data_IF_017159120809
#
_entry.id   IF_017159120809
#
_cell.length_a   1.000
_cell.length_b   1.000
_cell.length_c   1.000
_cell.angle_alpha   90.00
_cell.angle_beta   90.00
_cell.angle_gamma   90.00
#
_symmetry.space_group_name_H-M   'P 1'
#
loop_
_entity.id
_entity.type
_entity.pdbx_description
1 polymer ?
#
# COMPACT_ATOMS: atom_id res chain seq x y z
N UNK A 1 8.15 -2.21 -3.03
CA UNK A 1 9.12 -1.78 -4.24
C UNK A 1 8.75 -2.49 -5.25
N UNK A 2 8.76 -2.51 -6.65
CA UNK A 2 9.07 -3.36 -7.28
C UNK A 2 10.34 -4.74 -7.42
N UNK A 3 11.36 -4.24 -6.68
CA UNK A 3 12.70 -4.73 -7.10
C UNK A 3 11.89 -6.20 -5.62
N UNK A 4 11.41 -5.34 -4.68
CA UNK A 4 11.60 -6.12 -3.87
C UNK A 4 10.07 -7.30 -3.85
N UNK A 5 9.33 -6.68 -4.50
CA UNK A 5 8.16 -8.00 -4.69
C UNK A 5 8.53 -8.96 -5.50
N UNK A 6 9.51 -8.85 -6.97
CA UNK A 6 9.99 -9.57 -7.98
C UNK A 6 10.51 -10.78 -6.50
N UNK A 7 11.76 -10.08 -5.90
CA UNK A 7 12.47 -11.12 -5.05
C UNK A 7 11.59 -12.02 -4.23
N UNK A 8 10.56 -11.24 -3.84
CA UNK A 8 9.25 -12.11 -3.14
C UNK A 8 8.85 -12.92 -3.79
N UNK A 9 8.43 -13.11 -4.79
CA UNK A 9 7.58 -13.81 -5.81
C UNK A 9 8.76 -15.16 -6.33
N UNK A 10 9.79 -14.25 -6.36
CA UNK A 10 11.08 -15.80 -6.52
C UNK A 10 11.59 -16.65 -5.59
N UNK A 11 11.46 -16.35 -4.13
CA UNK A 11 11.46 -16.46 -2.95
C UNK A 11 13.38 -16.21 -2.44
N UNK A 12 13.57 -15.44 -3.39
CA UNK A 12 15.36 -14.63 -3.43
C UNK A 12 15.55 -13.74 -1.79
N UNK A 13 16.46 -14.06 -1.25
CA UNK A 13 16.83 -13.74 0.07
C UNK A 13 17.40 -12.44 -0.15
N UNK A 14 16.76 -11.06 -0.11
CA UNK A 14 17.18 -10.00 -0.62
C UNK A 14 17.90 -9.31 0.75
N UNK A 15 18.38 -10.11 2.19
CA UNK A 15 19.06 -10.00 3.33
C UNK A 15 20.59 -10.50 2.75
N UNK A 16 21.29 -10.81 2.12
CA UNK A 16 22.23 -10.87 1.32
C UNK A 16 23.30 -9.77 0.54
N UNK A 17 24.27 -9.73 0.89
CA UNK A 17 25.03 -8.73 0.41
C UNK A 17 25.86 -9.06 -0.74
N UNK A 18 25.86 -7.92 -1.89
CA UNK A 18 26.52 -8.19 -3.18
C UNK A 18 27.64 -9.61 -3.01
N UNK A 19 28.43 -9.21 -2.48
CA UNK A 19 29.87 -10.23 -2.18
C UNK A 19 29.48 -11.65 -2.16
N UNK A 20 28.93 -11.86 -1.27
CA UNK A 20 27.93 -13.33 -0.67
C UNK A 20 27.25 -13.78 -2.20
N UNK A 21 26.59 -13.01 -2.59
CA UNK A 21 25.85 -13.18 -3.96
C UNK A 21 26.77 -13.97 -5.22
N UNK A 22 27.93 -13.19 -5.29
CA UNK A 22 28.63 -13.37 -6.22
C UNK A 22 29.71 -14.19 -5.89
N UNK A 23 29.53 -15.18 -4.67
CA UNK A 23 30.50 -16.09 -4.93
C UNK A 23 29.75 -17.48 -5.16
N UNK A 24 28.22 -17.38 -5.10
CA UNK A 24 28.08 -18.55 -6.01
C UNK A 24 26.86 -18.17 -7.49
N UNK A 25 27.28 -19.20 -8.24
CA UNK A 25 26.60 -18.71 -9.41
C UNK A 25 24.99 -19.20 -9.56
N UNK A 26 25.13 -20.01 -8.64
CA UNK A 26 23.33 -20.40 -8.53
C UNK A 26 22.72 -19.13 -7.66
N UNK A 27 23.24 -18.39 -7.04
CA UNK A 27 22.82 -17.39 -6.22
C UNK A 27 22.78 -15.91 -7.21
N UNK A 28 23.40 -15.85 -7.91
CA UNK A 28 23.18 -14.69 -9.21
C UNK A 28 22.78 -14.93 -10.34
N UNK A 29 22.24 -16.69 -10.22
CA UNK A 29 20.88 -16.87 -11.39
C UNK A 29 19.92 -16.71 -11.08
N UNK A 30 19.67 -16.92 -9.79
CA UNK A 30 18.42 -16.81 -8.68
C UNK A 30 18.25 -15.36 -8.69
N UNK A 31 19.22 -14.43 -8.61
CA UNK A 31 18.83 -12.83 -8.70
C UNK A 31 18.44 -12.41 -10.03
N UNK A 32 18.98 -13.32 -10.70
CA UNK A 32 18.56 -12.97 -12.14
C UNK A 32 17.44 -13.16 -12.65
N UNK A 33 16.91 -13.69 -12.35
CA UNK A 33 15.83 -14.83 -12.17
C UNK A 33 14.90 -13.46 -11.65
N UNK A 34 14.89 -13.37 -10.58
CA UNK A 34 14.11 -12.06 -9.71
C UNK A 34 14.40 -11.01 -10.81
N UNK A 35 14.99 -10.26 -11.12
CA UNK A 35 14.94 -9.00 -12.33
C UNK A 35 14.23 -9.56 -13.52
N UNK A 36 14.66 -10.63 -14.01
CA UNK A 36 13.79 -10.78 -14.90
C UNK A 36 11.48 -11.05 -14.84
N UNK A 37 11.80 -11.51 -13.25
CA UNK A 37 10.14 -11.32 -13.14
C UNK A 37 9.68 -9.85 -12.77
N UNK A 38 10.80 -8.93 -12.05
CA UNK A 38 10.41 -7.59 -12.27
C UNK A 38 9.99 -6.82 -13.61
N UNK A 39 11.34 -7.44 -14.36
CA UNK A 39 11.08 -6.63 -15.98
C UNK A 39 9.92 -7.14 -16.81
N UNK A 40 9.04 -8.46 -16.12
CA UNK A 40 8.05 -9.16 -17.07
C UNK A 40 6.36 -8.51 -16.47
N UNK A 41 6.55 -8.19 -15.13
CA UNK A 41 5.52 -7.09 -14.47
C UNK A 41 5.60 -5.80 -15.03
N UNK A 42 6.56 -4.94 -15.47
CA UNK A 42 6.54 -3.85 -16.39
C UNK A 42 6.38 -3.94 -17.71
N UNK A 43 6.50 -4.98 -18.42
CA UNK A 43 6.09 -5.27 -19.29
C UNK A 43 4.51 -6.07 -19.68
N UNK A 44 3.84 -6.53 -18.95
CA UNK A 44 2.45 -6.70 -18.55
C UNK A 44 1.55 -5.33 -17.93
N UNK A 45 2.27 -4.56 -17.05
CA UNK A 45 2.13 -3.19 -17.08
C UNK A 45 1.59 -2.08 -17.75
N UNK A 46 2.89 -2.35 -18.61
CA UNK A 46 2.49 -1.46 -20.16
C UNK A 46 2.43 -1.71 -21.53
N UNK A 47 2.24 -3.08 -21.44
CA UNK A 47 1.28 -3.07 -22.87
C UNK A 47 -0.21 -3.52 -22.61
N UNK A 48 -0.16 -3.48 -21.33
CA UNK A 48 -2.24 -3.75 -21.21
C UNK A 48 -2.86 -2.25 -21.94
N UNK A 49 -3.61 -2.03 -22.26
CA UNK A 49 -4.89 -0.71 -22.91
C UNK A 49 -4.99 -0.57 -21.58
N UNK A 50 -5.67 -1.09 -20.29
CA UNK A 50 -5.74 -0.71 -18.93
C UNK A 50 -5.40 -1.58 -18.41
N UNK A 51 -4.43 -0.79 -17.42
CA UNK A 51 -3.77 -1.14 -16.09
C UNK A 51 -4.42 -1.23 -14.86
N UNK A 52 -4.75 -2.28 -14.15
CA UNK A 52 -5.08 -2.23 -12.84
C UNK A 52 -4.46 -1.66 -11.92
N UNK A 53 -4.84 -0.51 -11.17
CA UNK A 53 -4.51 -0.57 -9.85
C UNK A 53 -4.88 -0.59 -8.35
N UNK A 54 -3.59 -0.70 -7.48
CA UNK A 54 -4.16 -1.15 -5.95
C UNK A 54 -3.82 0.48 -5.11
N UNK A 55 -4.64 0.35 -4.20
CA UNK A 55 -4.43 1.24 -2.88
C UNK A 55 -4.08 0.51 -1.48
N UNK A 56 -2.99 0.46 -1.63
CA UNK A 56 -2.79 -0.40 0.30
C UNK A 56 -3.38 0.94 1.14
N UNK A 57 -4.17 0.51 2.16
CA UNK A 57 -4.42 1.06 3.34
C UNK A 57 -4.48 0.70 4.89
N UNK A 58 -4.63 1.22 5.88
CA UNK A 58 -4.33 -0.03 7.11
C UNK A 58 -5.69 0.17 7.86
N UNK A 59 -6.30 -0.56 8.69
CA UNK A 59 -7.70 -0.08 9.55
C UNK A 59 -7.32 0.88 10.51
N UNK A 60 -8.37 1.42 10.43
CA UNK A 60 -7.79 2.46 12.05
C UNK A 60 -8.43 1.68 13.25
N UNK A 61 -7.17 1.24 14.60
CA UNK A 61 -7.58 0.34 15.62
C UNK A 61 -8.74 0.35 16.13
N UNK A 62 -10.09 0.76 15.86
CA UNK A 62 -11.31 1.17 16.38
C UNK A 62 -12.73 0.80 15.96
N UNK A 63 -12.62 0.08 14.63
CA UNK A 63 -13.86 -0.75 14.39
C UNK A 63 -13.60 -1.96 13.44
N UNK A 64 -13.96 -3.05 14.38
CA UNK A 64 -13.98 -4.02 13.91
C UNK A 64 -15.54 -3.70 12.99
N UNK A 65 -15.03 -3.69 11.56
CA UNK A 65 -16.37 -4.24 10.71
C UNK A 65 -15.75 -5.30 10.00
N UNK A 66 -16.70 -6.43 10.37
CA UNK A 66 -17.08 -7.32 9.94
C UNK A 66 -18.01 -7.28 8.98
N UNK A 67 -17.92 -7.17 7.73
CA UNK A 67 -18.86 -6.85 6.63
C UNK A 67 -18.81 -7.22 5.87
N UNK A 68 -19.22 -8.21 4.68
CA UNK A 68 -18.49 -8.44 3.67
C UNK A 68 -19.36 -7.46 2.21
N UNK A 69 -19.41 -5.95 2.21
CA UNK A 69 -20.10 -4.78 1.64
C UNK A 69 -19.11 -3.95 1.02
N UNK A 70 -18.37 -4.40 -0.01
CA UNK A 70 -17.09 -3.45 -0.32
C UNK A 70 -17.47 -2.12 -0.86
N UNK A 71 -18.79 -1.22 -0.23
CA UNK A 71 -18.87 0.04 -1.12
C UNK A 71 -19.10 0.93 -0.05
N UNK A 72 -19.21 1.19 1.42
CA UNK A 72 -19.24 1.36 2.86
C UNK A 72 -18.52 1.06 3.16
N UNK A 73 -17.48 0.69 3.39
CA UNK A 73 -16.32 0.07 4.41
C UNK A 73 -15.24 0.99 4.22
N UNK A 74 -15.49 2.06 3.42
CA UNK A 74 -13.62 2.96 2.94
C UNK A 74 -13.54 4.00 4.51
N UNK A 75 -14.58 4.25 4.82
CA UNK A 75 -14.69 5.18 6.41
C UNK A 75 -14.44 4.40 7.21
N UNK A 76 -12.67 4.50 7.70
CA UNK A 76 -11.93 3.67 8.39
C UNK A 76 -10.57 3.49 7.72
N UNK A 77 -10.67 3.30 7.11
CA UNK A 77 -8.93 3.17 5.98
C UNK A 77 -8.02 4.20 6.01
N UNK A 78 -7.16 4.05 6.17
CA UNK A 78 -5.93 4.75 6.20
C UNK A 78 -5.12 4.93 4.68
N UNK A 79 -5.22 5.45 3.91
CA UNK A 79 -4.90 4.92 3.06
C UNK A 79 -3.11 5.93 2.82
N UNK A 80 -2.31 4.21 2.71
CA UNK A 80 -0.87 4.78 2.68
C UNK A 80 -0.25 4.84 1.43
N UNK A 81 -0.27 4.26 0.75
CA UNK A 81 0.41 3.85 -0.78
C UNK A 81 -0.42 3.17 -2.10
N UNK A 82 -0.11 3.42 -3.33
CA UNK A 82 -1.02 2.82 -4.44
C UNK A 82 0.48 2.67 -5.41
N UNK A 83 -0.43 1.38 -6.31
CA UNK A 83 0.87 0.80 -7.05
C UNK A 83 0.14 0.09 -8.27
N UNK A 84 0.39 0.06 -9.63
CA UNK A 84 0.23 -0.34 -10.71
C UNK A 84 0.31 -2.06 -10.52
N UNK A 85 0.72 -2.84 -9.30
CA UNK A 85 0.27 -3.80 -9.00
C UNK A 85 0.31 -4.08 -7.78
N UNK A 86 -0.25 -5.67 -7.18
CA UNK A 86 -0.85 -6.14 -5.72
C UNK A 86 0.26 -6.46 -4.94
N UNK A 87 1.80 -5.87 -4.47
CA UNK A 87 2.48 -5.81 -3.77
C UNK A 87 2.59 -7.20 -3.05
N UNK A 88 3.34 -8.10 -3.50
CA UNK A 88 3.43 -9.63 -2.61
C UNK A 88 4.25 -9.19 -1.18
N UNK A 89 4.82 -7.98 -0.75
CA UNK A 89 5.50 -7.58 0.48
C UNK A 89 4.21 -7.31 1.74
N UNK A 90 3.68 -7.46 1.24
CA UNK A 90 2.21 -7.01 2.35
C UNK A 90 1.39 -7.75 1.93
N UNK A 91 1.08 -8.84 1.51
CA UNK A 91 0.25 -9.83 1.61
C UNK A 91 0.00 -10.95 2.72
N UNK A 92 1.21 -11.00 3.47
CA UNK A 92 0.56 -11.70 4.34
C UNK A 92 0.36 -10.97 5.79
N UNK A 93 0.55 -9.23 5.94
CA UNK A 93 0.20 -8.49 6.82
C UNK A 93 -1.58 -8.40 7.30
N UNK A 94 -2.15 -8.47 8.23
CA UNK A 94 -3.50 -8.65 8.67
C UNK A 94 -4.10 -7.70 8.95
N UNK A 95 -3.13 -6.46 8.60
CA UNK A 95 -3.77 -5.11 8.81
C UNK A 95 -3.79 -4.52 7.98
N UNK A 96 -3.24 -4.91 6.63
CA UNK A 96 -3.56 -3.95 5.16
C UNK A 96 -4.45 -4.85 4.19
N UNK A 97 -5.11 -3.77 4.12
CA UNK A 97 -6.04 -3.70 3.18
C UNK A 97 -5.60 -3.35 1.93
N UNK A 98 -5.90 -4.38 0.50
CA UNK A 98 -5.66 -4.45 -1.10
C UNK A 98 -6.97 -3.37 -1.59
N UNK A 99 -7.18 -2.02 -2.00
CA UNK A 99 -8.28 -1.42 -2.46
C UNK A 99 -8.16 -1.47 -3.67
N UNK A 100 -8.47 -2.33 -5.01
CA UNK A 100 -8.36 -2.85 -6.81
C UNK A 100 -9.09 -1.61 -6.98
N UNK A 101 -8.92 -0.93 -8.63
CA UNK A 101 -9.29 -0.12 -9.24
C UNK A 101 -8.62 -0.86 -10.74
N UNK A 102 -10.24 -0.43 -11.37
CA UNK A 102 -9.69 -0.67 -12.51
C UNK A 102 -9.11 0.62 -13.32
N UNK A 103 -7.97 0.75 -13.64
CA UNK A 103 -7.62 2.03 -14.62
C UNK A 103 -6.61 2.72 -13.28
N UNK A 104 -5.49 2.82 -13.83
CA UNK A 104 -3.93 3.59 -12.80
C UNK A 104 -4.54 4.83 -12.73
N UNK A 105 -4.65 5.48 -14.06
CA UNK A 105 -5.04 7.05 -13.51
C UNK A 105 -6.28 7.24 -12.47
N UNK A 106 -7.24 6.29 -12.51
CA UNK A 106 -8.52 6.03 -11.60
C UNK A 106 -7.70 6.34 -10.35
N UNK A 107 -6.85 5.00 -9.74
CA UNK A 107 -6.75 4.21 -8.69
C UNK A 107 -6.04 5.74 -7.81
N UNK A 108 -4.95 6.82 -8.94
CA UNK A 108 -3.98 7.87 -8.27
C UNK A 108 -5.30 8.75 -8.13
N UNK A 109 -6.25 8.80 -8.66
CA UNK A 109 -7.29 10.30 -8.89
C UNK A 109 -7.93 10.05 -7.00
N UNK A 110 -8.32 8.44 -6.55
CA UNK A 110 -9.09 8.26 -5.42
C UNK A 110 -8.13 8.21 -4.21
N UNK A 111 -6.62 7.59 -4.90
CA UNK A 111 -5.74 7.97 -3.41
C UNK A 111 -5.71 9.41 -2.73
N UNK A 112 -5.66 10.69 -3.83
CA UNK A 112 -4.97 12.14 -3.18
C UNK A 112 -6.68 12.21 -2.98
N UNK A 113 -7.55 12.07 -3.65
CA UNK A 113 -8.99 12.73 -2.90
C UNK A 113 -9.12 12.24 -1.81
N UNK A 114 -8.69 10.95 -0.88
CA UNK A 114 -8.73 10.08 0.05
C UNK A 114 -7.91 10.86 1.15
N UNK A 115 -6.51 11.07 0.29
CA UNK A 115 -5.84 12.41 0.95
C UNK A 115 -6.31 13.40 1.58
N UNK A 116 -6.51 14.05 0.71
CA UNK A 116 -7.09 15.05 0.94
C UNK A 116 -8.50 15.14 1.92
N UNK A 117 -9.28 14.56 2.03
CA UNK A 117 -10.28 14.29 2.62
C UNK A 117 -9.73 14.16 4.13
N UNK A 118 -8.90 12.38 4.40
CA UNK A 118 -7.82 12.74 5.75
C UNK A 118 -7.60 13.97 6.48
N UNK A 119 -6.93 14.43 5.63
CA UNK A 119 -6.24 15.93 5.95
C UNK A 119 -6.85 17.06 6.36
N UNK A 120 -8.29 16.84 5.82
CA UNK A 120 -9.81 17.82 6.52
C UNK A 120 -10.10 17.15 7.43
N UNK A 121 -10.50 15.73 7.55
CA UNK A 121 -10.88 15.79 8.83
C UNK A 121 -9.96 15.55 9.86
N UNK A 122 -9.00 15.35 9.77
CA UNK A 122 -7.55 15.61 11.21
C UNK A 122 -7.91 16.98 11.41
N UNK A 123 -7.74 18.34 10.55
CA UNK A 123 -7.61 19.40 11.10
C UNK A 123 -9.43 20.02 11.70
N UNK A 124 -9.99 19.49 11.03
CA UNK A 124 -11.36 19.38 12.14
C UNK A 124 -11.38 18.72 13.14
N UNK A 125 -10.82 17.52 13.41
CA UNK A 125 -10.57 16.95 15.20
C UNK A 125 -9.75 17.85 16.13
N UNK A 126 -8.33 18.52 15.32
CA UNK A 126 -7.78 19.03 16.03
C UNK A 126 -8.29 20.45 17.07
N UNK A 127 -9.26 21.11 15.66
CA UNK A 127 -10.33 22.27 16.59
C UNK A 127 -11.20 21.60 17.37
N UNK A 128 -11.82 21.10 17.40
CA UNK A 128 -12.92 20.27 18.11
C UNK A 128 -12.26 19.49 19.58
N UNK A 129 -11.03 19.36 19.42
CA UNK A 129 -10.48 19.06 20.65
C UNK A 129 -10.10 20.58 21.64
N UNK A 130 -8.94 21.17 21.19
CA UNK A 130 -8.38 22.53 21.24
C UNK A 130 -9.95 23.43 21.69
N UNK A 131 -11.20 23.48 21.38
CA UNK A 131 -12.07 23.71 22.24
C UNK A 131 -12.77 23.08 23.19
N UNK A 132 -12.94 21.99 23.19
CA UNK A 132 -12.98 21.18 24.72
C UNK A 132 -12.10 21.30 25.38
N UNK A 133 -10.99 21.67 25.37
CA UNK A 133 -9.66 22.26 26.37
C UNK A 133 -9.97 23.17 26.91
N UNK A 134 -10.09 24.32 26.10
CA UNK A 134 -10.65 25.58 27.02
C UNK A 134 -11.60 25.93 27.42
N UNK A 135 -12.90 25.27 27.15
CA UNK A 135 -14.06 25.00 27.83
C UNK A 135 -13.84 24.53 29.29
N UNK A 136 -12.92 23.36 29.07
CA UNK A 136 -12.70 22.23 30.49
C UNK A 136 -11.66 23.22 31.41
N UNK A 137 -11.09 24.12 30.69
CA UNK A 137 -10.25 24.92 31.78
C UNK A 137 -10.36 26.30 31.84
N UNK A 138 -12.07 26.83 31.80
CA UNK A 138 -12.40 28.02 32.71
C UNK A 138 -13.63 27.20 33.54
N UNK A 139 -13.34 26.02 33.72
CA UNK A 139 -14.34 25.41 34.81
C UNK A 139 -14.10 25.33 36.46
N UNK A 140 -12.79 26.10 36.58
CA UNK A 140 -12.00 25.88 37.81
C UNK A 140 -11.25 26.92 38.37
#
# INVERSE_FOLDING_TARGET
MLVDHAMRITNFNSSLKPAEVLQSEDLVDHLMKSLQEAQRIVQEITSSKVSKGYIIAKKKDSQNILDENQTEDRKGLLYDDFHPFKPQQFQDDPTVVFLEFEGFNKTVDEFFSSIEGQKLESRLEERELNAKKEDSGCAK
#
